data_IF_172147850059
#
_entry.id   IF_172147850059
#
_cell.length_a   1.000
_cell.length_b   1.000
_cell.length_c   1.000
_cell.angle_alpha   90.00
_cell.angle_beta   90.00
_cell.angle_gamma   90.00
#
_symmetry.space_group_name_H-M   'P 1'
#
loop_
_entity.id
_entity.type
_entity.pdbx_description
1 polymer ?
#
# COMPACT_ATOMS: atom_id res chain seq x y z
N UNK A 1 -25.74 0.87 -16.65
CA UNK A 1 -24.53 0.06 -16.60
C UNK A 1 -24.24 -0.22 -15.25
N UNK A 2 -24.25 -1.50 -14.60
CA UNK A 2 -23.99 -1.82 -13.71
C UNK A 2 -21.89 -2.06 -13.52
N UNK A 3 -21.58 -1.37 -12.70
CA UNK A 3 -19.91 -0.72 -12.52
C UNK A 3 -19.98 -2.46 -11.49
N UNK A 4 -19.48 -3.24 -11.71
CA UNK A 4 -19.32 -4.43 -10.87
C UNK A 4 -18.08 -4.44 -10.56
N UNK A 5 -17.66 -3.51 -9.52
CA UNK A 5 -16.30 -3.16 -8.25
C UNK A 5 -15.96 -4.59 -7.71
N UNK A 6 -15.50 -5.26 -8.80
CA UNK A 6 -14.50 -6.67 -7.97
C UNK A 6 -13.23 -5.87 -7.62
N UNK A 7 -12.99 -6.40 -5.76
CA UNK A 7 -12.33 -6.08 -5.25
C UNK A 7 -11.03 -6.76 -5.75
N UNK A 8 -10.27 -6.63 -6.72
CA UNK A 8 -8.71 -7.23 -7.05
C UNK A 8 -7.74 -7.79 -5.67
N UNK A 9 -7.35 -8.78 -5.92
CA UNK A 9 -6.71 -9.93 -4.92
C UNK A 9 -5.30 -8.60 -4.48
N UNK A 10 -4.78 -8.35 -3.58
CA UNK A 10 -3.70 -7.60 -2.82
C UNK A 10 -2.56 -8.13 -3.65
N UNK A 11 -2.29 -7.26 -5.00
CA UNK A 11 -0.47 -7.87 -5.34
C UNK A 11 -0.12 -8.17 -4.56
N UNK A 12 0.63 -9.43 -5.04
CA UNK A 12 1.85 -10.08 -4.22
C UNK A 12 2.73 -9.76 -4.83
N UNK A 13 2.81 -9.24 -6.36
CA UNK A 13 4.57 -8.48 -6.76
C UNK A 13 3.99 -7.63 -7.21
N UNK A 14 5.01 -6.60 -7.65
CA UNK A 14 4.72 -5.16 -8.91
C UNK A 14 5.15 -5.55 -9.91
N UNK A 15 4.77 -6.36 -10.33
CA UNK A 15 5.47 -6.72 -11.79
C UNK A 15 4.70 -5.80 -13.10
N UNK A 16 3.47 -5.77 -12.38
CA UNK A 16 2.80 -5.25 -13.26
C UNK A 16 3.29 -3.50 -13.25
N UNK A 17 4.10 -3.44 -12.41
CA UNK A 17 4.78 -2.05 -12.92
C UNK A 17 5.98 -2.09 -12.85
N UNK A 18 5.94 -2.37 -14.51
CA UNK A 18 7.33 -2.59 -14.40
C UNK A 18 8.10 -1.64 -14.83
N UNK A 19 9.50 -1.48 -14.75
CA UNK A 19 10.74 -0.02 -14.57
C UNK A 19 10.34 0.39 -16.23
N UNK A 20 9.53 0.30 -17.27
CA UNK A 20 9.09 0.57 -18.47
C UNK A 20 8.23 1.67 -18.44
N UNK A 21 7.59 1.67 -17.87
CA UNK A 21 6.33 2.77 -16.93
C UNK A 21 6.72 3.41 -15.45
N UNK A 22 7.52 2.90 -14.71
CA UNK A 22 7.50 3.41 -13.99
C UNK A 22 9.25 3.32 -12.92
N UNK A 23 9.85 4.74 -12.87
CA UNK A 23 10.97 4.73 -12.30
C UNK A 23 10.56 4.05 -10.45
N UNK A 24 11.25 3.74 -9.99
CA UNK A 24 11.15 2.88 -8.60
C UNK A 24 11.94 3.51 -7.88
N UNK A 25 11.56 3.94 -7.11
CA UNK A 25 12.69 4.52 -5.65
C UNK A 25 11.98 3.83 -4.45
N UNK A 26 13.26 3.11 -3.61
CA UNK A 26 12.39 1.78 -2.14
C UNK A 26 13.45 3.04 -1.43
N UNK A 27 12.30 3.75 -0.50
CA UNK A 27 12.91 4.67 0.81
C UNK A 27 12.33 3.66 2.17
N UNK A 28 13.83 3.39 2.89
CA UNK A 28 13.75 2.10 4.05
C UNK A 28 14.01 2.84 5.25
N UNK A 29 13.38 2.11 6.30
CA UNK A 29 12.99 3.43 7.55
C UNK A 29 12.65 4.92 7.30
N UNK A 30 11.48 5.10 6.79
CA UNK A 30 11.24 6.17 6.43
C UNK A 30 11.02 7.16 7.80
N UNK A 31 10.95 8.16 7.67
CA UNK A 31 11.13 9.09 9.00
C UNK A 31 11.93 8.70 9.90
N UNK A 32 12.89 7.58 10.10
CA UNK A 32 14.13 7.15 11.08
C UNK A 32 13.41 5.88 11.66
N UNK A 33 12.26 5.63 11.04
CA UNK A 33 11.62 4.55 12.08
C UNK A 33 11.59 3.09 11.83
N UNK A 34 12.48 1.97 11.97
CA UNK A 34 12.45 0.80 12.00
C UNK A 34 11.56 0.15 10.98
N UNK A 35 11.93 -0.48 9.99
CA UNK A 35 10.55 -0.93 9.19
C UNK A 35 9.24 -0.33 7.98
N UNK A 36 9.71 0.80 8.44
CA UNK A 36 8.60 1.95 8.17
C UNK A 36 9.11 2.30 6.36
N UNK A 37 9.35 1.14 5.35
CA UNK A 37 9.35 1.04 4.14
C UNK A 37 8.36 1.63 3.45
N UNK A 38 8.61 2.23 2.56
CA UNK A 38 7.90 2.25 0.98
C UNK A 38 8.24 2.61 -0.13
N UNK A 39 7.67 2.70 -0.95
CA UNK A 39 8.05 2.59 -2.24
C UNK A 39 7.51 3.33 -3.13
N UNK A 40 8.01 4.11 -4.05
CA UNK A 40 7.37 5.82 -4.56
C UNK A 40 7.34 4.89 -6.45
N UNK A 41 6.28 4.88 -6.87
CA UNK A 41 6.62 4.61 -8.44
C UNK A 41 6.02 5.61 -9.02
N UNK A 42 7.18 6.16 -10.09
CA UNK A 42 6.92 7.43 -10.92
C UNK A 42 6.70 7.13 -12.02
N UNK A 43 5.30 7.39 -12.49
CA UNK A 43 5.48 7.57 -14.21
C UNK A 43 6.27 8.74 -14.93
N UNK A 44 5.94 8.17 -16.31
CA UNK A 44 6.73 9.67 -16.74
C UNK A 44 5.63 10.94 -17.28
N UNK A 45 4.34 10.70 -17.16
CA UNK A 45 3.08 11.71 -17.22
C UNK A 45 3.29 12.40 -15.96
N UNK A 46 3.52 12.07 -14.80
CA UNK A 46 3.38 12.96 -13.68
C UNK A 46 2.71 12.09 -12.48
N UNK A 47 2.02 11.02 -13.08
CA UNK A 47 1.49 9.92 -12.24
C UNK A 47 2.63 9.72 -10.98
N UNK A 48 1.96 9.37 -9.99
CA UNK A 48 2.79 8.60 -8.59
C UNK A 48 1.81 7.71 -8.08
N UNK A 49 2.50 6.88 -8.04
CA UNK A 49 2.00 5.79 -6.70
C UNK A 49 3.00 5.68 -5.50
N UNK A 50 2.45 5.72 -4.40
CA UNK A 50 3.00 5.56 -3.36
C UNK A 50 2.65 4.33 -2.65
N UNK A 51 3.42 3.32 -2.67
CA UNK A 51 3.19 1.83 -1.79
C UNK A 51 3.83 1.83 -0.38
N UNK A 52 3.06 1.33 0.34
CA UNK A 52 3.56 1.13 1.80
C UNK A 52 3.60 -0.42 2.20
N UNK A 53 4.80 -0.72 2.62
CA UNK A 53 4.87 -2.14 3.15
C UNK A 53 4.03 -2.43 4.51
N UNK A 54 3.92 -3.87 4.11
CA UNK A 54 2.88 -4.30 6.01
C UNK A 54 3.64 -3.87 7.15
N UNK A 55 4.78 -3.41 7.23
CA UNK A 55 5.72 -3.26 8.77
C UNK A 55 5.13 -1.93 8.79
N UNK A 56 5.04 -1.19 7.63
CA UNK A 56 4.94 0.50 7.79
C UNK A 56 3.58 1.19 8.61
N UNK A 57 4.33 1.71 9.62
CA UNK A 57 3.12 2.08 10.76
C UNK A 57 1.88 2.54 10.17
N UNK A 58 1.78 3.36 9.63
CA UNK A 58 0.35 3.36 8.89
C UNK A 58 -0.29 2.52 8.51
N UNK A 59 -0.29 1.10 8.26
CA UNK A 59 -0.79 0.03 7.78
C UNK A 59 -0.86 -0.83 9.21
N UNK A 60 0.30 -0.71 10.08
CA UNK A 60 0.08 -1.42 11.05
C UNK A 60 -1.47 -0.82 12.42
N UNK A 61 -1.23 1.02 12.51
CA UNK A 61 -1.82 1.62 12.77
C UNK A 61 -3.69 1.24 12.44
N UNK A 62 -3.81 0.87 10.95
CA UNK A 62 -5.18 0.70 10.30
C UNK A 62 -5.64 -0.76 10.95
N UNK A 63 -4.58 -1.65 10.79
CA UNK A 63 -4.70 -3.16 11.24
C UNK A 63 -5.77 -2.77 12.99
N UNK A 64 -4.62 -2.63 13.86
CA UNK A 64 -4.92 -2.35 15.22
C UNK A 64 -6.40 -1.66 15.53
N UNK A 65 -6.58 -0.36 14.22
CA UNK A 65 -7.80 0.07 14.48
C UNK A 65 -9.27 -0.42 13.99
N UNK A 66 -8.95 -1.38 13.26
CA UNK A 66 -10.15 -2.70 12.38
C UNK A 66 -10.20 -3.47 12.95
N UNK A 67 -9.13 -3.71 14.06
CA UNK A 67 -9.62 -5.26 15.00
C UNK A 67 -10.79 -4.66 16.37
N UNK A 68 -10.26 -2.84 16.84
CA UNK A 68 -11.37 -2.35 17.24
C UNK A 68 -12.53 -2.73 16.52
N UNK A 69 -13.18 -2.28 15.76
CA UNK A 69 -14.03 -2.24 15.32
C UNK A 69 -14.57 -3.38 15.15
N UNK A 70 -14.49 -4.93 14.74
CA UNK A 70 -14.63 -5.68 14.67
C UNK A 70 -15.26 -6.81 15.83
N UNK A 71 -14.56 -6.25 17.26
CA UNK A 71 -15.44 -6.44 18.31
C UNK A 71 -16.59 -6.11 18.84
N UNK A 72 -17.08 -5.31 18.12
CA UNK A 72 -18.66 -4.32 18.44
C UNK A 72 -19.79 -5.25 17.53
N UNK A 73 -19.10 -5.72 16.42
CA UNK A 73 -20.57 -6.52 15.80
C UNK A 73 -20.68 -7.78 16.25
N UNK A 74 -20.03 -8.49 17.02
CA UNK A 74 -20.25 -9.84 17.43
C UNK A 74 -21.44 -10.08 19.28
N UNK A 75 -21.60 -8.83 19.70
CA UNK A 75 -22.82 -8.91 20.44
C UNK A 75 -24.25 -8.81 20.32
#
# INVERSE_FOLDING_TARGET
MEVSCSIADKPQTFDYFTERYYHQYVVRNCKGVEDNNCRLLVHSNGLCVLCLDGSHAAIQSHRKGLCTDEELDAS
#
